data_IF_414942656950
#
_entry.id   IF_414942656950
#
_cell.length_a   1.000
_cell.length_b   1.000
_cell.length_c   1.000
_cell.angle_alpha   90.00
_cell.angle_beta   90.00
_cell.angle_gamma   90.00
#
_symmetry.space_group_name_H-M   'P 1'
#
loop_
_entity.id
_entity.type
_entity.pdbx_description
1 polymer ?
#
# COMPACT_ATOMS: atom_id res chain seq x y z
N UNK A 1 -15.98 20.32 -1.41
CA UNK A 1 -15.31 19.16 -1.09
C UNK A 1 -13.97 19.89 -0.88
N UNK A 2 -13.35 20.34 0.37
CA UNK A 2 -12.41 20.53 0.90
C UNK A 2 -11.60 18.94 0.54
N UNK A 3 -10.73 18.88 0.07
CA UNK A 3 -9.23 17.91 -0.04
C UNK A 3 -8.47 18.17 1.45
N UNK A 4 -8.30 17.17 2.20
CA UNK A 4 -7.59 17.29 3.42
C UNK A 4 -5.95 17.96 2.38
N UNK A 5 -5.59 19.02 3.39
CA UNK A 5 -4.34 19.26 3.01
C UNK A 5 -3.20 18.85 2.86
N UNK A 6 -3.37 17.57 3.35
CA UNK A 6 -1.75 16.59 3.40
C UNK A 6 -2.70 14.92 2.81
N UNK A 7 -1.92 14.96 1.56
CA UNK A 7 -1.49 13.18 1.26
C UNK A 7 -1.66 12.43 2.17
N UNK A 8 -2.45 11.15 2.15
CA UNK A 8 -1.68 10.27 3.01
C UNK A 8 -0.34 9.60 3.07
N UNK A 9 0.19 9.73 4.31
CA UNK A 9 1.57 9.71 4.08
C UNK A 9 2.03 8.58 3.82
N UNK A 10 3.01 8.22 2.86
CA UNK A 10 3.44 6.72 1.79
C UNK A 10 4.77 7.00 2.68
N UNK A 11 5.07 5.57 2.53
CA UNK A 11 6.46 5.00 3.00
C UNK A 11 7.51 5.33 1.85
N UNK A 12 8.36 5.86 2.01
CA UNK A 12 9.54 6.00 1.04
C UNK A 12 10.79 4.60 0.89
N UNK A 13 10.94 4.39 2.15
CA UNK A 13 11.66 3.60 2.43
C UNK A 13 11.96 3.08 4.27
N UNK A 14 12.18 1.42 3.94
CA UNK A 14 12.01 0.69 5.25
C UNK A 14 13.16 -0.43 4.83
N UNK A 15 12.99 -1.03 5.83
CA UNK A 15 14.08 -1.97 6.16
C UNK A 15 13.94 -3.50 5.58
N UNK A 16 15.12 -3.68 4.41
CA UNK A 16 14.68 -5.27 3.85
C UNK A 16 15.55 -5.99 4.62
N UNK A 17 15.29 -7.21 4.79
CA UNK A 17 15.99 -8.43 5.63
C UNK A 17 16.95 -8.66 4.45
N UNK A 18 16.46 -8.91 3.43
CA UNK A 18 17.63 -9.75 2.39
C UNK A 18 18.43 -8.81 1.90
N UNK A 19 18.62 -7.70 1.68
CA UNK A 19 19.39 -6.73 1.37
C UNK A 19 20.25 -5.79 2.67
N UNK A 20 19.44 -6.03 3.88
CA UNK A 20 20.41 -5.91 5.34
C UNK A 20 20.38 -3.94 5.21
N UNK A 21 19.85 -3.77 4.42
CA UNK A 21 19.75 -1.93 4.39
C UNK A 21 18.17 -1.56 4.47
N UNK A 22 18.12 -0.23 4.84
CA UNK A 22 16.95 0.66 4.55
C UNK A 22 17.31 1.09 2.88
N UNK A 23 15.70 0.62 2.35
CA UNK A 23 15.83 0.70 0.94
C UNK A 23 14.80 1.36 0.22
N UNK A 24 14.42 1.69 -0.87
CA UNK A 24 13.18 2.71 -1.12
C UNK A 24 12.34 1.56 -1.48
N UNK A 25 11.13 1.75 -1.24
CA UNK A 25 10.40 0.67 -1.44
C UNK A 25 8.94 1.15 -2.99
N UNK A 26 8.42 0.10 -3.23
CA UNK A 26 7.73 -0.05 -4.24
C UNK A 26 6.32 -0.10 -3.64
N UNK A 27 4.87 0.26 -3.43
CA UNK A 27 3.53 0.05 -3.07
C UNK A 27 2.55 -0.54 -4.14
N UNK A 28 2.29 -2.13 -3.46
CA UNK A 28 1.58 -2.91 -4.59
C UNK A 28 0.21 -2.91 -3.99
N UNK A 29 -1.04 -2.75 -4.79
CA UNK A 29 -2.13 -3.21 -4.35
C UNK A 29 -2.25 -5.03 -4.34
N UNK A 30 -2.84 -5.12 -3.26
CA UNK A 30 -2.64 -6.83 -3.05
C UNK A 30 -4.09 -7.00 -2.86
N UNK A 31 -5.39 -6.14 -2.64
CA UNK A 31 -6.60 -6.33 -2.03
C UNK A 31 -7.72 -5.17 -2.17
N UNK A 32 -8.87 -4.79 -2.41
CA UNK A 32 -9.87 -4.06 -2.61
C UNK A 32 -10.83 -4.85 -1.87
N UNK A 33 -10.83 -4.21 -0.39
CA UNK A 33 -12.15 -4.32 0.31
C UNK A 33 -13.35 -3.25 0.20
N UNK A 34 -14.10 -3.71 0.97
CA UNK A 34 -15.38 -2.94 1.40
C UNK A 34 -14.96 -1.85 2.19
N UNK A 35 -13.65 -2.01 3.28
CA UNK A 35 -13.49 -0.99 4.29
C UNK A 35 -12.34 -0.31 3.34
N UNK A 36 -11.89 -0.72 2.86
CA UNK A 36 -10.60 0.47 1.99
C UNK A 36 -9.69 -0.69 1.65
N UNK A 37 -8.51 -0.20 0.97
CA UNK A 37 -7.49 -1.35 0.65
C UNK A 37 -5.98 -1.66 0.85
N UNK A 38 -6.01 -3.02 0.68
CA UNK A 38 -4.66 -3.37 1.89
C UNK A 38 -3.50 -3.32 0.28
N UNK A 39 -2.92 -2.90 0.46
CA UNK A 39 -0.88 -2.97 0.05
C UNK A 39 -0.11 -3.43 0.71
N UNK A 40 0.78 -3.86 0.01
CA UNK A 40 1.93 -4.27 0.46
C UNK A 40 3.38 -3.16 -0.26
N UNK A 41 4.30 -3.47 0.57
CA UNK A 41 5.63 -2.40 0.08
C UNK A 41 6.29 -3.64 0.08
N UNK A 42 7.05 -3.36 -1.42
CA UNK A 42 8.44 -4.14 -2.02
C UNK A 42 9.69 -3.58 -1.53
N UNK A 43 10.75 -4.17 -1.44
CA UNK A 43 12.02 -3.90 -1.61
C UNK A 43 12.25 -3.66 -3.40
N UNK A 44 12.08 -2.28 -3.49
CA UNK A 44 12.90 -1.42 -4.88
C UNK A 44 13.51 -2.49 -5.06
N UNK A 45 14.67 -3.52 -5.16
CA UNK A 45 15.50 -4.15 -5.65
C UNK A 45 15.56 -5.26 -5.65
N UNK A 46 15.15 -6.42 -4.28
CA UNK A 46 14.70 -7.65 -4.30
C UNK A 46 13.44 -8.26 -4.36
N UNK A 47 12.89 -7.17 -4.31
CA UNK A 47 11.31 -7.50 -4.27
C UNK A 47 10.67 -8.24 -3.51
N UNK A 48 11.23 -8.46 -2.30
CA UNK A 48 10.72 -8.88 -0.57
C UNK A 48 9.53 -7.92 -0.23
N UNK A 49 8.57 -8.69 0.29
CA UNK A 49 7.67 -7.92 0.99
C UNK A 49 8.86 -7.43 2.05
N UNK A 50 8.19 -6.20 2.32
CA UNK A 50 8.96 -5.26 3.56
C UNK A 50 7.92 -4.71 4.51
N UNK A 51 6.81 -4.84 4.03
CA UNK A 51 5.85 -4.08 5.06
C UNK A 51 4.44 -3.82 4.06
N UNK A 52 2.92 -4.42 5.19
CA UNK A 52 1.86 -4.16 4.38
C UNK A 52 1.19 -2.51 4.79
N UNK A 53 0.36 -1.78 4.20
CA UNK A 53 -0.34 -0.58 4.53
C UNK A 53 -2.16 -0.87 3.89
N UNK A 54 -2.32 -0.42 4.91
CA UNK A 54 -4.00 -0.56 4.81
C UNK A 54 -4.72 0.99 4.63
N UNK A 55 -5.24 0.99 3.45
CA UNK A 55 -5.89 3.03 3.43
C UNK A 55 -7.18 2.33 3.57
N UNK A 56 -7.78 2.57 4.70
CA UNK A 56 -9.17 2.85 5.23
C UNK A 56 -10.00 4.03 4.47
N UNK A 57 -9.48 4.74 3.70
CA UNK A 57 -10.15 5.97 2.67
C UNK A 57 -10.45 5.55 1.40
N UNK A 58 -10.53 4.58 1.06
CA UNK A 58 -10.59 4.47 -0.28
C UNK A 58 -12.11 4.53 -0.48
N UNK A 59 -12.48 5.02 -1.74
CA UNK A 59 -13.52 4.95 -2.45
C UNK A 59 -14.36 3.61 -2.24
N UNK A 60 -15.87 3.45 -1.69
CA UNK A 60 -16.32 2.74 -1.46
C UNK A 60 -16.97 1.87 -2.85
N UNK A 61 -16.11 1.09 -3.54
CA UNK A 61 -16.54 0.13 -4.21
C UNK A 61 -17.47 -0.77 -4.10
N UNK A 62 -18.66 -0.14 -5.43
CA UNK A 62 -19.23 -1.29 -5.44
C UNK A 62 -18.84 -2.43 -5.55
N UNK A 63 -18.90 -3.67 -5.21
CA UNK A 63 -18.70 -4.55 -6.31
C UNK A 63 -19.70 -5.69 -7.02
N UNK A 64 -20.26 -5.67 -7.93
CA UNK A 64 -20.99 -6.22 -9.35
C UNK A 64 -20.20 -7.83 -9.36
N UNK A 65 -20.78 -8.49 -8.07
CA UNK A 65 -20.49 -9.85 -8.40
C UNK A 65 -21.62 -10.46 -9.79
N UNK A 66 -20.94 -10.66 -10.80
CA UNK A 66 -22.15 -11.09 -11.49
C UNK A 66 -21.84 -12.64 -11.66
N UNK A 67 -23.28 -13.34 -11.69
CA UNK A 67 -23.32 -15.04 -11.48
C UNK A 67 -22.41 -15.66 -12.80
#
# INVERSE_FOLDING_TARGET
MQKPSFEQFEATSLYCPRCKAAVPVRKRLLLVLPEGEEYEYLCAYCSSSVGIKIDKNAPQTELIIKP
#
